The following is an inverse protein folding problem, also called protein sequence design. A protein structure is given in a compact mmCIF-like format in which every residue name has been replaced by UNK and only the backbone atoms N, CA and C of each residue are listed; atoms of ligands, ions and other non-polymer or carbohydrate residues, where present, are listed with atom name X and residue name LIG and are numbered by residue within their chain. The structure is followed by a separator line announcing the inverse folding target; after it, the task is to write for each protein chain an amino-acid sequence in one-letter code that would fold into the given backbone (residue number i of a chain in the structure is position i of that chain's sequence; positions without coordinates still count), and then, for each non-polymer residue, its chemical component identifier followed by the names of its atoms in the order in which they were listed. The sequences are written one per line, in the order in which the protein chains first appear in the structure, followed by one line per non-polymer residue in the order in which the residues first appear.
data_IF_553130365990
#
_entry.id   IF_553130365990
#
_cell.length_a   1.000
_cell.length_b   1.000
_cell.length_c   1.000
_cell.angle_alpha   90.00
_cell.angle_beta   90.00
_cell.angle_gamma   90.00
#
_symmetry.space_group_name_H-M   'P 1'
#
loop_
_entity.id
_entity.type
_entity.pdbx_description
1 polymer ?
#
# COMPACT_ATOMS: atom_id res chain seq x y z
N UNK A 1 13.66 -7.81 4.59
CA UNK A 1 12.50 -7.61 4.23
C UNK A 1 11.02 -6.97 3.57
N UNK A 2 10.52 -7.17 3.22
CA UNK A 2 9.26 -6.56 2.12
C UNK A 2 8.73 -6.11 3.55
N UNK A 3 8.27 -4.59 3.71
CA UNK A 3 7.46 -4.21 4.57
C UNK A 3 6.21 -3.12 4.41
N UNK A 4 5.20 -2.95 4.51
CA UNK A 4 4.32 -1.83 4.18
C UNK A 4 3.92 -1.43 6.09
N UNK A 5 4.52 -0.06 6.61
CA UNK A 5 4.37 0.57 7.85
C UNK A 5 2.95 1.16 8.01
N UNK A 6 2.25 1.60 6.71
CA UNK A 6 1.30 2.17 6.98
C UNK A 6 -0.23 1.86 6.35
N UNK A 7 0.19 1.12 5.32
CA UNK A 7 -0.94 0.52 4.30
C UNK A 7 -2.06 -0.38 5.18
N UNK A 8 -1.70 -1.12 5.98
CA UNK A 8 -2.76 -2.18 6.82
C UNK A 8 -2.90 -1.36 8.47
N UNK A 9 -2.88 -0.19 8.40
CA UNK A 9 -3.07 0.62 9.63
C UNK A 9 -4.95 0.28 10.15
N UNK A 10 -5.83 -0.30 9.61
CA UNK A 10 -6.95 -0.26 9.46
C UNK A 10 -7.38 1.00 8.80
N UNK A 11 -7.17 1.64 7.92
CA UNK A 11 -7.47 3.25 7.12
C UNK A 11 -8.43 2.70 5.70
N UNK A 12 -7.61 1.73 5.60
CA UNK A 12 -8.29 1.04 3.81
C UNK A 12 -8.96 -0.70 4.72
N UNK A 13 -10.43 -1.09 3.62
CA UNK A 13 -10.73 -2.35 3.66
C UNK A 13 -9.39 -2.90 2.54
N UNK A 14 -9.06 -4.50 2.54
CA UNK A 14 -8.67 -5.15 1.66
C UNK A 14 -9.36 -5.18 0.15
N UNK A 15 -10.47 -4.56 0.29
CA UNK A 15 -11.25 -4.23 -1.28
C UNK A 15 -10.69 -3.22 -1.83
N UNK A 16 -10.74 -2.07 -1.00
CA UNK A 16 -10.02 -0.63 -1.39
C UNK A 16 -8.58 -0.77 -2.00
N UNK A 17 -7.81 -1.49 -1.17
CA UNK A 17 -6.65 -1.79 -1.85
C UNK A 17 -6.36 -2.54 -3.09
N UNK A 18 -7.25 -3.95 -3.17
CA UNK A 18 -7.01 -4.57 -4.20
C UNK A 18 -7.61 -3.79 -5.27
N UNK A 19 -8.56 -3.02 -5.34
CA UNK A 19 -9.25 -2.25 -6.43
C UNK A 19 -8.25 -1.23 -6.97
N UNK A 20 -7.64 -0.50 -5.67
CA UNK A 20 -6.39 0.35 -6.25
C UNK A 20 -4.87 0.18 -6.95
N UNK A 21 -5.06 -0.91 -6.80
CA UNK A 21 -3.52 -2.23 -6.52
C UNK A 21 -3.76 -3.05 -7.81
N UNK A 22 -4.68 -3.49 -7.93
CA UNK A 22 -5.09 -4.72 -9.06
C UNK A 22 -4.40 -5.86 -8.60
N UNK A 23 -3.85 -6.12 -6.74
CA UNK A 23 -3.57 -7.37 -6.56
C UNK A 23 -4.78 -7.71 -6.05
N UNK A 24 -5.08 -9.45 -6.09
CA UNK A 24 -5.68 -10.21 -5.76
C UNK A 24 -5.97 -9.79 -4.33
N UNK A 25 -7.58 -9.33 -4.24
CA UNK A 25 -8.16 -9.32 -2.95
C UNK A 25 -7.41 -10.54 -1.58
N UNK A 26 -7.12 -11.23 -2.16
CA UNK A 26 -7.20 -12.68 -1.11
C UNK A 26 -5.72 -12.68 -0.40
N UNK A 27 -5.05 -12.09 -1.45
CA UNK A 27 -3.24 -11.89 -1.33
C UNK A 27 -3.47 -10.56 0.04
N UNK A 28 -4.04 -9.45 -0.42
CA UNK A 28 -4.11 -8.56 0.37
C UNK A 28 -5.09 -8.42 2.06
N UNK A 29 -5.81 -9.36 1.98
CA UNK A 29 -6.40 -10.37 3.03
C UNK A 29 -5.32 -10.94 4.06
N UNK A 30 -4.52 -11.75 3.17
CA UNK A 30 -3.36 -12.50 3.87
C UNK A 30 -2.34 -11.80 4.49
N UNK A 31 -2.18 -10.51 3.57
CA UNK A 31 -1.17 -9.69 4.47
C UNK A 31 -1.74 -9.12 5.43
N UNK A 32 -3.12 -8.60 5.30
CA UNK A 32 -3.70 -8.00 6.62
C UNK A 32 -3.77 -8.52 8.02
N UNK A 33 -3.23 -10.27 7.35
CA UNK A 33 -3.52 -11.01 8.71
C UNK A 33 -2.24 -11.31 9.23
N UNK A 34 -1.00 -11.59 8.21
CA UNK A 34 0.35 -12.23 8.22
C UNK A 34 1.36 -11.27 7.28
N UNK A 35 1.39 -10.21 8.13
CA UNK A 35 2.89 -9.13 7.59
C UNK A 35 4.19 -9.90 7.32
N UNK A 36 4.26 -11.00 7.26
CA UNK A 36 5.10 -12.00 7.02
C UNK A 36 4.67 -12.36 5.48
N UNK A 37 3.56 -12.74 4.83
CA UNK A 37 3.28 -13.31 3.76
C UNK A 37 3.73 -11.80 2.50
N UNK A 38 4.25 -10.18 2.67
CA UNK A 38 5.12 -10.00 2.19
C UNK A 38 6.18 -10.42 1.23
N UNK A 39 7.00 -11.26 2.58
CA UNK A 39 8.49 -11.73 1.61
C UNK A 39 8.07 -12.54 0.74
N UNK A 40 6.83 -13.16 0.68
CA UNK A 40 6.25 -14.09 -0.77
C UNK A 40 5.70 -13.55 -1.86
N UNK A 41 5.21 -12.10 -1.79
CA UNK A 41 5.19 -11.59 -2.37
C UNK A 41 6.08 -11.39 -3.84
N UNK A 42 5.05 -11.28 -5.22
CA UNK A 42 6.41 -10.70 -6.13
C UNK A 42 6.28 -9.69 -6.31
N UNK A 43 7.44 -8.77 -6.73
CA UNK A 43 8.65 -7.61 -6.86
C UNK A 43 7.29 -6.50 -7.13
N UNK A 44 6.41 -6.93 -8.43
CA UNK A 44 5.38 -6.18 -9.14
C UNK A 44 4.27 -5.98 -8.20
N UNK A 45 3.40 -6.63 -7.66
CA UNK A 45 2.66 -6.25 -6.51
C UNK A 45 3.06 -5.62 -5.28
N UNK A 46 4.27 -6.13 -5.10
CA UNK A 46 5.06 -5.31 -3.75
C UNK A 46 5.03 -3.54 -3.82
N UNK A 47 5.64 -3.18 -5.28
CA UNK A 47 6.20 -2.61 -5.57
C UNK A 47 4.59 -1.36 -6.16
N UNK A 48 3.38 -2.11 -6.25
CA UNK A 48 2.49 -1.31 -6.34
C UNK A 48 1.51 -1.00 -4.96
N UNK A 49 1.75 -1.63 -3.89
CA UNK A 49 1.44 -1.32 -3.05
C UNK A 49 2.26 -0.36 -2.20
N UNK A 50 3.44 -0.34 -2.08
CA UNK A 50 4.53 0.65 -1.68
C UNK A 50 4.14 1.58 -2.16
N UNK A 51 4.08 2.02 -3.81
CA UNK A 51 3.23 3.15 -4.50
C UNK A 51 1.66 3.51 -3.53
N UNK A 52 0.85 2.80 -3.45
CA UNK A 52 -0.38 3.14 -2.94
C UNK A 52 0.03 3.69 -1.49
N UNK A 53 0.77 3.32 -0.63
CA UNK A 53 1.26 3.90 0.44
C UNK A 53 1.30 4.87 0.42
N UNK A 54 2.66 4.84 0.02
CA UNK A 54 3.48 6.34 -0.97
C UNK A 54 2.45 7.23 -0.60
N UNK A 55 1.56 7.55 -1.68
CA UNK A 55 0.68 8.04 -1.93
C UNK A 55 -0.04 9.05 -1.30
N UNK A 56 -0.81 7.58 -0.25
CA UNK A 56 -1.93 8.01 1.00
C UNK A 56 -1.16 8.33 2.08
N UNK A 57 0.27 7.86 2.60
CA UNK A 57 0.86 8.39 3.50
C UNK A 57 1.68 9.03 4.14
N UNK A 58 2.53 8.84 2.42
CA UNK A 58 3.70 10.48 2.60
C UNK A 58 3.10 11.71 2.25
N UNK A 59 3.15 12.52 3.42
CA UNK A 59 2.31 13.86 3.23
C UNK A 59 3.63 14.89 1.97
N UNK A 60 2.71 14.84 0.93
CA UNK A 60 3.50 15.82 -0.25
C UNK A 60 4.03 17.05 0.12
N UNK A 61 5.23 16.79 0.68
CA UNK A 61 5.75 18.43 1.03
C UNK A 61 6.61 18.61 0.06
N UNK A 62 6.32 19.55 -0.24
CA UNK A 62 6.04 20.27 -2.01
C UNK A 62 5.25 19.68 -3.26
N UNK A 63 3.98 20.24 -2.28
CA UNK A 63 3.72 20.95 -4.24
C UNK A 63 3.48 22.38 -3.13
N UNK A 64 4.78 23.42 -3.89
CA UNK A 64 5.05 24.42 -3.39
C UNK A 64 3.87 25.02 -4.59
N UNK A 65 2.49 24.97 -4.54
CA UNK A 65 1.43 26.02 -5.03
C UNK A 65 1.88 27.28 -4.20
N UNK A 66 3.06 28.11 -5.38
CA UNK A 66 3.18 29.36 -5.33
C UNK A 66 1.50 30.46 -5.29
N UNK A 67 1.75 31.21 -3.87
CA UNK A 67 0.64 32.18 -4.26
C UNK A 67 0.44 32.67 -5.68
N UNK A 68 -0.43 33.13 -5.69
CA UNK A 68 -1.16 33.84 -6.94
C UNK A 68 -2.87 34.28 -6.64
#
# INVERSE_FOLDING_TARGET
MKHLSNLFSGKLTAYQIATATDVDIHIIEELMENANAADELDDSSFNKLVQLENELFTPSVNKNETSA
#
